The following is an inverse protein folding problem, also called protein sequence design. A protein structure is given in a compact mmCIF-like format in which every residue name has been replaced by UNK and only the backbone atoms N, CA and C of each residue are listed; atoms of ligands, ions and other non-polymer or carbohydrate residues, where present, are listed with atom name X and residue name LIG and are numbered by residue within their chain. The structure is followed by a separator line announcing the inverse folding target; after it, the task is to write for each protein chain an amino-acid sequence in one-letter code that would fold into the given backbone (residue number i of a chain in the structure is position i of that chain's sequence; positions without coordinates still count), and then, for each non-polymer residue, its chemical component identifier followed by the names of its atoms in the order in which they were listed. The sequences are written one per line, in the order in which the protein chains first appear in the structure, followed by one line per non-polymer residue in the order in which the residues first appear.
data_IF_073452791816
#
_entry.id   IF_073452791816
#
_cell.length_a   1.000
_cell.length_b   1.000
_cell.length_c   1.000
_cell.angle_alpha   90.00
_cell.angle_beta   90.00
_cell.angle_gamma   90.00
#
_symmetry.space_group_name_H-M   'P 1'
#
loop_
_entity.id
_entity.type
_entity.pdbx_description
1 polymer ?
#
# COMPACT_ATOMS: atom_id res chain seq x y z
N UNK A 1 -21.34 7.71 -7.31
CA UNK A 1 -20.22 7.62 -8.12
C UNK A 1 -19.15 9.59 -7.90
N UNK A 2 -18.03 9.16 -7.71
CA UNK A 2 -17.36 10.36 -7.92
C UNK A 2 -17.22 11.30 -9.27
N UNK A 3 -17.06 12.67 -9.25
CA UNK A 3 -16.93 12.95 -10.76
C UNK A 3 -15.86 12.84 -11.54
N UNK A 4 -14.74 12.26 -10.91
CA UNK A 4 -13.36 12.07 -11.30
C UNK A 4 -13.41 10.91 -12.00
N UNK A 5 -14.16 9.57 -11.14
CA UNK A 5 -14.47 8.31 -11.41
C UNK A 5 -15.79 8.30 -12.60
N UNK A 6 -17.17 9.09 -12.84
CA UNK A 6 -17.53 9.51 -13.91
C UNK A 6 -16.80 9.33 -14.97
N UNK A 7 -15.84 10.38 -14.95
CA UNK A 7 -15.17 11.13 -15.87
C UNK A 7 -14.24 10.03 -16.73
N UNK A 8 -13.42 9.13 -15.88
CA UNK A 8 -12.80 8.33 -16.13
C UNK A 8 -13.43 6.92 -16.85
N UNK A 9 -14.80 6.84 -16.28
CA UNK A 9 -15.34 5.62 -17.59
C UNK A 9 -15.94 6.06 -18.53
N UNK A 10 -16.32 7.08 -18.04
CA UNK A 10 -16.58 7.76 -20.33
C UNK A 10 -15.42 7.63 -20.98
N UNK A 11 -14.00 8.15 -20.35
CA UNK A 11 -12.89 8.03 -21.36
C UNK A 11 -12.76 6.64 -21.97
N UNK A 12 -13.03 5.80 -21.16
CA UNK A 12 -12.81 4.25 -20.89
C UNK A 12 -14.20 3.52 -22.40
N UNK A 13 -15.01 3.84 -22.07
CA UNK A 13 -16.40 3.93 -22.75
C UNK A 13 -15.90 4.08 -24.27
N UNK A 14 -15.31 5.05 -24.36
CA UNK A 14 -14.72 5.09 -25.46
C UNK A 14 -13.58 4.71 -26.63
N UNK A 15 -13.19 3.72 -26.22
CA UNK A 15 -11.93 3.00 -26.23
C UNK A 15 -12.64 1.71 -27.51
N UNK A 16 -11.61 0.79 -28.02
CA UNK A 16 -11.69 -0.65 -28.10
C UNK A 16 -12.32 -1.06 -26.90
N UNK A 17 -13.03 -2.29 -27.21
CA UNK A 17 -13.31 -3.47 -26.52
C UNK A 17 -12.03 -4.04 -25.67
N UNK A 18 -11.27 -4.15 -26.69
CA UNK A 18 -10.03 -4.92 -26.04
C UNK A 18 -8.88 -3.95 -24.98
N UNK A 19 -9.23 -2.93 -25.07
CA UNK A 19 -8.79 -2.13 -23.83
C UNK A 19 -9.33 -1.42 -23.16
N UNK A 20 -10.87 -1.58 -23.22
CA UNK A 20 -11.89 -1.76 -21.94
C UNK A 20 -11.52 -2.75 -21.05
N UNK A 21 -11.38 -4.02 -21.50
CA UNK A 21 -11.18 -4.99 -20.68
C UNK A 21 -9.91 -4.95 -20.31
N UNK A 22 -8.90 -4.51 -20.96
CA UNK A 22 -7.54 -4.47 -20.28
C UNK A 22 -7.23 -3.48 -19.03
N UNK A 23 -7.71 -2.42 -19.31
CA UNK A 23 -7.77 -1.29 -18.24
C UNK A 23 -8.55 -1.50 -16.96
N UNK A 24 -10.11 -2.30 -17.22
CA UNK A 24 -10.74 -2.83 -16.28
C UNK A 24 -9.74 -3.90 -15.24
N UNK A 25 -9.05 -5.19 -16.04
CA UNK A 25 -8.49 -5.54 -15.69
C UNK A 25 -7.84 -5.04 -14.22
N UNK A 26 -7.20 -3.95 -14.77
CA UNK A 26 -5.90 -3.70 -13.54
C UNK A 26 -6.45 -2.91 -12.79
N UNK A 27 -7.43 -1.66 -13.14
CA UNK A 27 -8.46 -1.46 -11.34
C UNK A 27 -9.07 -2.70 -10.89
N UNK A 28 -9.70 -3.59 -11.37
CA UNK A 28 -9.97 -4.53 -10.46
C UNK A 28 -8.98 -4.70 -9.55
N UNK A 29 -7.98 -5.09 -10.33
CA UNK A 29 -6.83 -5.64 -9.19
C UNK A 29 -5.96 -4.72 -8.54
N UNK A 30 -6.23 -3.22 -8.85
CA UNK A 30 -5.43 -2.61 -8.30
C UNK A 30 -6.80 -2.30 -7.15
N UNK A 31 -7.94 -2.54 -6.76
CA UNK A 31 -8.62 -1.99 -6.02
C UNK A 31 -8.89 -2.96 -5.05
N UNK A 32 -8.76 -4.45 -5.27
CA UNK A 32 -8.64 -5.61 -4.56
C UNK A 32 -7.32 -5.66 -3.64
N UNK A 33 -6.43 -4.85 -4.16
CA UNK A 33 -5.05 -5.03 -3.51
C UNK A 33 -5.11 -3.48 -2.05
N UNK A 34 -5.28 -3.00 -2.94
CA UNK A 34 -6.11 -1.27 -1.66
C UNK A 34 -6.65 -1.90 -0.88
N UNK A 35 -8.24 -2.87 -0.71
CA UNK A 35 -8.93 -3.53 0.13
C UNK A 35 -8.28 -4.37 1.02
N UNK A 36 -6.88 -5.32 0.54
CA UNK A 36 -6.55 -6.13 1.63
C UNK A 36 -5.37 -5.33 2.23
N UNK A 37 -4.85 -4.32 1.68
CA UNK A 37 -4.01 -3.56 2.37
C UNK A 37 -4.71 -2.61 3.74
N UNK A 38 -5.87 -2.12 3.52
CA UNK A 38 -6.87 -1.31 4.61
C UNK A 38 -6.91 -2.51 5.10
N UNK A 39 -7.52 -3.84 4.95
CA UNK A 39 -8.12 -4.57 5.95
C UNK A 39 -6.73 -5.31 6.76
N UNK A 40 -5.59 -5.05 6.09
CA UNK A 40 -4.26 -5.78 6.80
C UNK A 40 -3.53 -4.93 7.80
N UNK A 41 -3.88 -3.21 7.60
CA UNK A 41 -3.27 -2.43 8.36
C UNK A 41 -4.33 -1.91 9.36
N UNK A 42 -5.99 -2.37 9.17
CA UNK A 42 -6.73 -1.61 10.34
C UNK A 42 -6.70 -2.78 11.22
N UNK A 43 -6.05 -3.98 11.52
CA UNK A 43 -5.96 -4.70 12.11
C UNK A 43 -4.67 -4.50 13.13
N UNK A 44 -5.08 -4.79 14.34
CA UNK A 44 -3.77 -4.20 15.62
C UNK A 44 -2.72 -5.08 15.12
N UNK A 45 -1.55 -4.20 15.22
CA UNK A 45 -0.26 -5.18 14.78
C UNK A 45 0.72 -5.12 15.84
N UNK A 46 0.32 -6.15 17.06
CA UNK A 46 0.65 -6.20 17.89
C UNK A 46 1.94 -6.83 18.29
N UNK A 47 2.69 -7.52 17.03
CA UNK A 47 4.16 -7.78 16.56
C UNK A 47 4.88 -6.71 16.32
N UNK A 48 3.97 -5.65 15.33
CA UNK A 48 5.25 -4.30 14.86
C UNK A 48 5.34 -3.45 15.78
N UNK A 49 4.60 -3.10 16.59
CA UNK A 49 4.05 -2.51 17.77
C UNK A 49 5.67 -2.83 19.10
N UNK A 50 5.50 -4.22 19.35
CA UNK A 50 6.70 -4.87 20.14
C UNK A 50 7.77 -4.48 19.59
N UNK A 51 8.05 -4.63 18.56
CA UNK A 51 8.99 -4.50 17.57
C UNK A 51 9.79 -2.84 17.92
N UNK A 52 8.65 -2.49 18.01
CA UNK A 52 9.21 -1.15 17.72
C UNK A 52 9.33 -0.29 19.11
N UNK A 53 8.75 -1.02 19.94
CA UNK A 53 8.93 -0.44 21.47
C UNK A 53 10.48 -0.82 21.57
N UNK A 54 10.63 -2.46 21.51
CA UNK A 54 12.03 -2.73 21.61
C UNK A 54 12.99 -1.97 21.09
N UNK A 55 12.43 -1.59 19.64
CA UNK A 55 13.90 -0.78 18.99
C UNK A 55 13.94 1.09 19.74
N UNK A 56 12.69 1.21 20.42
CA UNK A 56 13.29 2.54 20.89
C UNK A 56 13.62 2.41 22.32
N UNK A 57 13.69 1.03 22.78
CA UNK A 57 14.40 1.13 24.05
C UNK A 57 15.90 0.53 24.22
N UNK A 58 16.10 0.19 23.33
CA UNK A 58 17.57 -0.33 22.35
C UNK A 58 18.27 1.14 21.94
N UNK A 59 17.81 1.67 21.65
CA UNK A 59 18.05 3.18 21.18
C UNK A 59 18.59 4.29 22.49
N UNK A 60 17.31 3.95 23.45
CA UNK A 60 17.46 4.88 24.68
C UNK A 60 18.85 4.36 25.46
N UNK A 61 18.59 3.11 25.44
CA UNK A 61 19.60 2.12 26.21
C UNK A 61 21.36 2.30 25.81
N UNK A 62 21.27 2.72 24.18
CA UNK A 62 22.84 2.84 23.57
C UNK A 62 23.15 1.48 23.37
N UNK A 63 22.20 0.56 23.11
CA UNK A 63 22.05 -0.60 22.51
C UNK A 63 21.88 -0.74 20.73
N UNK A 64 21.74 0.48 20.20
CA UNK A 64 21.41 0.45 18.41
C UNK A 64 23.07 0.31 18.34
N UNK A 65 23.15 -0.75 17.00
CA UNK A 65 24.26 -0.41 16.42
C UNK A 65 24.13 0.83 15.51
N UNK A 66 25.56 1.38 15.15
CA UNK A 66 25.70 2.49 14.00
C UNK A 66 25.38 1.37 13.00
N UNK A 67 24.76 1.87 12.07
CA UNK A 67 24.28 0.99 10.47
C UNK A 67 24.39 2.41 9.02
N UNK A 68 25.47 2.38 8.92
CA UNK A 68 25.59 3.47 7.80
C UNK A 68 25.09 2.62 6.15
N UNK A 69 24.85 3.54 5.17
CA UNK A 69 24.95 2.75 3.43
C UNK A 69 26.24 2.43 3.37
N UNK A 70 27.11 2.38 3.73
CA UNK A 70 28.59 2.56 3.48
C UNK A 70 29.62 1.48 4.39
N UNK A 71 28.54 0.82 5.25
CA UNK A 71 29.21 -0.63 5.69
C UNK A 71 29.30 -1.53 4.73
N UNK A 72 31.29 -2.02 4.67
CA UNK A 72 31.47 -3.05 3.99
C UNK A 72 30.70 -4.85 4.49
#
# INVERSE_FOLDING_TARGET
MTMLLSKAIKKVEALPPELQDEIAKQIIEDIDNELKWQKTLDQPQSKLEKLAEKAMQESKTGKTKRMGFDDP
#
